data_IF_037917301038
#
_entry.id   IF_037917301038
#
_cell.length_a   1.000
_cell.length_b   1.000
_cell.length_c   1.000
_cell.angle_alpha   90.00
_cell.angle_beta   90.00
_cell.angle_gamma   90.00
#
_symmetry.space_group_name_H-M   'P 1'
#
loop_
_entity.id
_entity.type
_entity.pdbx_description
1 polymer ?
#
# COMPACT_ATOMS: atom_id res chain seq x y z
N UNK A 1 35.60 -29.74 -34.97
CA UNK A 1 35.73 -28.87 -33.20
C UNK A 1 33.59 -28.49 -33.28
N UNK A 2 33.08 -28.67 -33.09
CA UNK A 2 31.73 -28.96 -32.50
C UNK A 2 31.29 -27.54 -32.22
N UNK A 3 31.03 -26.75 -33.07
CA UNK A 3 30.35 -25.26 -33.03
C UNK A 3 29.32 -24.86 -32.19
N UNK A 4 28.98 -24.73 -30.56
CA UNK A 4 28.16 -24.81 -29.71
C UNK A 4 26.95 -24.03 -30.28
N UNK A 5 25.69 -24.44 -30.17
CA UNK A 5 24.82 -23.74 -30.69
C UNK A 5 24.07 -22.56 -29.60
N UNK A 6 24.32 -21.35 -30.05
CA UNK A 6 24.14 -20.37 -29.09
C UNK A 6 22.54 -20.40 -28.31
N UNK A 7 22.28 -20.61 -27.09
CA UNK A 7 21.53 -20.63 -26.24
C UNK A 7 20.74 -19.90 -26.33
N UNK A 8 19.47 -19.95 -27.18
CA UNK A 8 18.39 -18.59 -26.81
C UNK A 8 18.31 -18.23 -25.80
N UNK A 9 18.59 -16.35 -25.99
CA UNK A 9 18.30 -15.50 -24.70
C UNK A 9 17.20 -15.14 -24.94
N UNK A 10 16.20 -16.17 -23.81
CA UNK A 10 14.68 -15.39 -23.91
C UNK A 10 14.51 -13.88 -23.73
N UNK A 11 14.44 -13.04 -24.47
CA UNK A 11 14.02 -11.64 -24.26
C UNK A 11 12.71 -11.24 -23.37
N UNK A 12 13.25 -11.22 -22.23
CA UNK A 12 12.16 -11.00 -21.16
C UNK A 12 11.80 -9.71 -20.86
N UNK A 13 10.15 -9.64 -21.56
CA UNK A 13 9.28 -8.35 -21.50
C UNK A 13 9.71 -7.52 -20.20
N UNK A 14 10.62 -7.03 -19.82
CA UNK A 14 10.36 -6.37 -18.24
C UNK A 14 9.37 -5.38 -17.89
N UNK A 15 8.56 -5.49 -19.39
CA UNK A 15 7.25 -4.62 -19.12
C UNK A 15 5.63 -5.02 -17.93
N UNK A 16 5.84 -6.54 -17.58
CA UNK A 16 5.46 -7.38 -16.57
C UNK A 16 5.77 -6.52 -15.64
N UNK A 17 6.77 -6.62 -14.74
CA UNK A 17 7.50 -6.27 -13.83
C UNK A 17 7.17 -4.78 -13.34
N UNK A 18 6.80 -3.83 -14.48
CA UNK A 18 6.45 -2.63 -14.73
C UNK A 18 5.72 -1.51 -13.84
N UNK A 19 4.54 -2.82 -13.55
CA UNK A 19 3.55 -2.30 -13.12
C UNK A 19 3.17 -3.01 -11.40
N UNK A 20 4.06 -3.30 -10.84
CA UNK A 20 3.87 -3.52 -9.48
C UNK A 20 4.06 -2.55 -8.31
N UNK A 21 3.06 -2.35 -7.92
CA UNK A 21 2.95 -1.34 -6.87
C UNK A 21 3.52 -1.31 -5.28
N UNK A 22 3.83 -2.52 -4.98
CA UNK A 22 4.30 -2.66 -3.77
C UNK A 22 3.62 -4.00 -2.79
N UNK A 23 4.13 -3.92 -1.91
CA UNK A 23 3.52 -5.04 -0.85
C UNK A 23 3.06 -3.69 0.58
N UNK A 24 1.48 -4.40 0.77
CA UNK A 24 1.53 -3.61 2.52
C UNK A 24 1.45 -4.72 3.30
N UNK A 25 2.13 -4.87 4.62
CA UNK A 25 2.44 -5.81 5.78
C UNK A 25 2.01 -5.09 6.71
N UNK A 26 0.97 -5.50 7.58
CA UNK A 26 0.48 -4.74 8.73
C UNK A 26 0.42 -5.76 9.61
N UNK A 27 1.40 -5.21 10.95
CA UNK A 27 1.65 -6.14 12.50
C UNK A 27 -0.10 -5.80 12.99
N UNK A 28 -0.46 -6.78 13.20
CA UNK A 28 -1.98 -7.14 13.86
C UNK A 28 -2.11 -6.88 15.26
N UNK A 29 -0.60 -7.27 16.10
CA UNK A 29 -0.55 -6.79 17.44
C UNK A 29 -0.30 -5.47 17.80
N UNK A 30 0.70 -4.49 16.75
CA UNK A 30 0.41 -3.01 16.51
C UNK A 30 -0.74 -2.58 16.17
N UNK A 31 -1.58 -3.33 15.72
CA UNK A 31 -2.82 -2.42 15.03
C UNK A 31 -4.07 -2.98 16.20
N UNK A 32 -3.82 -3.66 16.89
CA UNK A 32 -4.68 -3.70 18.16
C UNK A 32 -4.42 -3.14 19.37
N UNK A 33 -3.37 -2.85 19.35
CA UNK A 33 -2.64 -1.58 20.32
C UNK A 33 -3.28 -0.39 20.23
N UNK A 34 -2.79 0.29 18.98
CA UNK A 34 -3.02 1.38 18.02
C UNK A 34 -4.73 1.68 18.42
N UNK A 35 -5.67 0.89 18.21
CA UNK A 35 -7.13 0.86 17.92
C UNK A 35 -7.56 1.08 19.55
N UNK A 36 -6.82 0.69 20.35
CA UNK A 36 -7.30 0.48 21.61
C UNK A 36 -6.95 2.13 22.13
N UNK A 37 -5.47 3.00 21.94
CA UNK A 37 -4.81 3.67 22.21
C UNK A 37 -5.98 4.84 21.38
N UNK A 38 -6.07 4.50 19.94
CA UNK A 38 -7.19 5.73 19.33
C UNK A 38 -8.78 5.40 19.46
N UNK A 39 -9.41 4.45 20.44
CA UNK A 39 -10.54 4.59 20.35
C UNK A 39 -11.78 4.37 19.49
N UNK A 40 -10.91 3.26 18.64
CA UNK A 40 -11.43 2.53 17.61
C UNK A 40 -11.56 1.38 17.25
N UNK A 41 -12.34 0.63 16.87
CA UNK A 41 -12.13 -0.76 15.83
C UNK A 41 -10.74 -1.31 15.49
N UNK A 42 -10.50 -2.36 15.68
CA UNK A 42 -9.41 -2.93 15.27
C UNK A 42 -9.39 -3.19 13.74
N UNK A 43 -10.73 -3.52 13.29
CA UNK A 43 -11.34 -3.92 11.89
C UNK A 43 -10.97 -2.27 11.22
N UNK A 44 -11.16 -0.92 11.86
CA UNK A 44 -11.31 0.11 11.26
C UNK A 44 -9.54 0.43 11.66
N UNK A 45 -8.57 0.05 12.40
CA UNK A 45 -7.24 0.56 12.62
C UNK A 45 -6.64 -0.22 11.22
N UNK A 46 -7.05 -1.80 10.61
CA UNK A 46 -6.70 -2.45 9.94
C UNK A 46 -6.86 -1.88 8.40
N UNK A 47 -8.13 -1.31 8.60
CA UNK A 47 -8.70 -0.52 6.92
C UNK A 47 -7.89 0.83 7.24
N UNK A 48 -7.73 1.32 8.04
CA UNK A 48 -6.71 2.74 8.31
C UNK A 48 -5.81 2.56 7.49
N UNK A 49 -4.82 1.73 8.32
CA UNK A 49 -3.42 1.31 7.96
C UNK A 49 -3.58 0.39 6.39
N UNK A 50 -4.26 0.04 5.65
CA UNK A 50 -4.42 -0.59 4.66
C UNK A 50 -4.19 0.57 3.43
N UNK A 51 -4.99 1.56 3.74
CA UNK A 51 -5.58 2.85 2.55
C UNK A 51 -4.25 3.53 2.93
N UNK A 52 -3.84 3.53 3.92
CA UNK A 52 -2.56 4.33 4.33
C UNK A 52 -0.91 4.08 3.41
N UNK A 53 -0.96 2.63 3.35
CA UNK A 53 0.11 2.09 2.71
C UNK A 53 -0.13 1.70 1.39
N UNK A 54 -1.84 1.69 1.11
CA UNK A 54 -2.17 1.89 -0.67
C UNK A 54 -1.56 3.36 -0.83
N UNK A 55 -2.19 4.58 -0.96
CA UNK A 55 -1.88 5.87 -1.12
C UNK A 55 -0.74 5.79 -1.14
N UNK A 56 0.41 5.70 -0.08
CA UNK A 56 1.98 5.31 -0.65
C UNK A 56 2.35 5.02 -1.51
N UNK A 57 1.50 3.83 -1.82
CA UNK A 57 2.51 2.98 -3.07
C UNK A 57 1.69 3.46 -4.50
N UNK A 58 0.94 4.61 -4.29
CA UNK A 58 0.14 5.64 -5.79
C UNK A 58 0.88 6.77 -5.49
N UNK A 59 1.54 6.79 -4.72
CA UNK A 59 2.56 8.22 -4.71
C UNK A 59 1.82 9.44 -3.93
N UNK A 60 1.08 9.08 -3.13
CA UNK A 60 0.67 10.05 -2.01
C UNK A 60 1.69 10.29 -0.78
N UNK A 61 1.86 11.26 -0.39
CA UNK A 61 3.18 11.24 1.00
C UNK A 61 2.47 12.46 1.73
N UNK A 62 2.64 12.52 3.25
CA UNK A 62 2.10 13.13 3.96
C UNK A 62 3.44 13.82 5.10
N UNK A 63 4.93 13.84 4.33
CA UNK A 63 5.38 14.61 5.46
C UNK A 63 5.66 15.92 5.14
N UNK A 64 5.13 16.49 4.30
CA UNK A 64 4.36 18.20 4.34
C UNK A 64 2.81 18.65 4.83
N UNK A 65 2.92 19.49 5.23
CA UNK A 65 1.74 20.12 5.99
C UNK A 65 0.30 19.93 4.68
N UNK A 66 0.61 20.35 3.26
CA UNK A 66 -0.44 20.40 2.16
C UNK A 66 -0.50 18.35 2.15
N UNK A 67 0.31 18.21 1.59
CA UNK A 67 0.15 16.95 1.51
C UNK A 67 -0.55 15.58 2.33
N UNK A 68 -0.13 16.14 3.40
CA UNK A 68 -0.73 15.45 4.78
C UNK A 68 -2.17 15.74 4.47
N UNK A 69 -2.86 16.95 4.51
CA UNK A 69 -3.78 17.28 4.41
C UNK A 69 -4.79 16.68 3.14
N UNK A 70 -4.36 16.76 2.30
CA UNK A 70 -5.00 15.73 0.84
C UNK A 70 -4.81 14.40 1.31
N UNK A 71 -3.68 13.65 1.52
CA UNK A 71 -3.82 12.12 2.04
C UNK A 71 -4.97 11.85 2.93
N UNK A 72 -4.90 12.39 3.59
CA UNK A 72 -5.86 12.25 5.31
C UNK A 72 -7.24 12.23 4.80
N UNK A 73 -7.36 13.12 3.99
CA UNK A 73 -9.09 13.85 3.27
C UNK A 73 -9.15 12.76 2.64
N UNK A 74 -8.32 12.04 1.33
CA UNK A 74 -8.48 10.82 0.57
C UNK A 74 -8.33 9.21 1.59
N UNK A 75 -7.80 9.58 2.57
CA UNK A 75 -8.08 8.41 3.54
C UNK A 75 -9.35 8.12 3.90
N UNK A 76 -10.22 9.18 5.12
CA UNK A 76 -10.85 9.40 5.57
C UNK A 76 -12.39 9.07 4.34
N UNK A 77 -12.35 9.97 3.13
CA UNK A 77 -12.96 9.27 2.07
C UNK A 77 -13.22 8.12 1.34
N UNK A 78 -12.05 7.39 1.39
CA UNK A 78 -12.45 5.95 1.33
C UNK A 78 -12.87 5.12 2.10
N UNK A 79 -12.46 5.85 3.51
CA UNK A 79 -13.07 4.42 4.69
C UNK A 79 -14.26 4.68 5.12
N UNK A 80 -14.95 5.84 4.56
CA UNK A 80 -16.17 6.84 4.47
C UNK A 80 -17.10 5.72 3.54
N UNK A 81 -16.32 5.62 2.42
CA UNK A 81 -17.42 4.86 1.66
C UNK A 81 -17.16 3.58 1.30
N UNK A 82 -16.01 3.14 1.93
CA UNK A 82 -16.11 1.49 2.82
C UNK A 82 -17.13 1.05 3.98
N UNK A 83 -17.63 2.52 4.59
CA UNK A 83 -18.93 1.82 5.60
C UNK A 83 -17.95 1.77 7.26
N UNK A 84 -16.68 2.03 6.67
CA UNK A 84 -16.08 1.95 8.09
C UNK A 84 -15.12 3.42 8.65
N UNK A 85 -16.35 3.64 9.30
CA UNK A 85 -16.16 5.22 9.97
C UNK A 85 -15.58 4.72 11.69
N UNK A 86 -15.55 6.23 12.47
CA UNK A 86 -15.07 5.67 13.92
C UNK A 86 -16.60 5.73 15.14
#
# INVERSE_FOLDING_TARGET
ELEEQGEDEDEYDSSEYQQLLGDIVISLPRAEEQSKDYGHSLEREIAFLFVHGFLHLIGYDHESEEGEREMFAIQELILEKAGITR
#
